data_IF_029529875874
#
_entry.id   IF_029529875874
#
_cell.length_a   1.000
_cell.length_b   1.000
_cell.length_c   1.000
_cell.angle_alpha   90.00
_cell.angle_beta   90.00
_cell.angle_gamma   90.00
#
_symmetry.space_group_name_H-M   'P 1'
#
loop_
_entity.id
_entity.type
_entity.pdbx_description
1 polymer ?
#
# COMPACT_ATOMS: atom_id res chain seq x y z
N UNK A 1 6.26 -4.11 57.70
CA UNK A 1 5.61 -3.63 57.22
C UNK A 1 6.08 -3.05 55.49
N UNK A 2 6.39 -3.01 54.60
CA UNK A 2 5.54 -3.93 53.85
C UNK A 2 6.29 -4.28 52.53
N UNK A 3 6.13 -5.48 52.40
CA UNK A 3 7.23 -5.82 50.81
C UNK A 3 5.83 -5.42 49.70
N UNK A 4 6.21 -5.29 48.60
CA UNK A 4 5.68 -5.66 47.27
C UNK A 4 5.87 -5.83 46.32
N UNK A 5 5.59 -6.26 45.11
CA UNK A 5 6.04 -7.63 44.46
C UNK A 5 6.54 -6.94 42.91
N UNK A 6 7.20 -7.69 41.99
CA UNK A 6 7.54 -7.97 40.96
C UNK A 6 6.27 -8.52 39.98
N UNK A 7 6.05 -8.15 39.11
CA UNK A 7 5.25 -9.00 38.25
C UNK A 7 6.12 -9.47 36.88
N UNK A 8 5.95 -10.72 36.79
CA UNK A 8 6.27 -11.67 36.05
C UNK A 8 5.58 -11.70 34.46
N UNK A 9 5.96 -11.15 33.88
CA UNK A 9 5.80 -11.37 32.33
C UNK A 9 6.23 -12.84 31.45
N UNK A 10 5.50 -13.61 31.92
CA UNK A 10 5.70 -15.30 31.62
C UNK A 10 5.63 -14.64 29.30
N UNK A 11 6.50 -15.93 28.94
CA UNK A 11 6.34 -16.12 27.39
C UNK A 11 4.87 -16.40 26.50
N UNK A 12 4.76 -16.05 25.83
CA UNK A 12 3.60 -16.77 24.86
C UNK A 12 4.47 -16.90 23.74
N UNK A 13 5.40 -17.99 23.23
CA UNK A 13 5.73 -18.65 22.37
C UNK A 13 4.40 -19.22 21.29
N UNK A 14 4.53 -19.12 20.24
CA UNK A 14 3.26 -19.78 19.34
C UNK A 14 4.01 -19.76 18.29
N UNK A 15 5.01 -21.67 18.03
CA UNK A 15 5.18 -21.73 16.57
C UNK A 15 4.05 -22.24 15.98
N UNK A 16 3.68 -22.25 14.83
CA UNK A 16 3.25 -22.89 14.01
C UNK A 16 3.87 -23.78 12.96
N UNK A 17 3.81 -25.12 13.45
CA UNK A 17 4.18 -26.23 12.38
C UNK A 17 3.51 -26.25 11.18
N UNK A 18 4.49 -26.58 10.05
CA UNK A 18 4.35 -27.24 8.70
C UNK A 18 2.43 -28.22 8.73
N UNK A 19 1.98 -28.56 7.64
CA UNK A 19 1.60 -29.78 7.31
C UNK A 19 1.37 -29.59 5.67
N UNK A 20 2.07 -29.94 4.87
CA UNK A 20 1.51 -30.74 3.39
C UNK A 20 0.68 -31.78 3.60
N UNK A 21 -0.19 -31.40 2.03
CA UNK A 21 -0.73 -32.46 1.83
C UNK A 21 -1.20 -32.59 0.29
N UNK A 22 -0.38 -33.57 -0.48
CA UNK A 22 -0.83 -33.87 -1.68
C UNK A 22 -2.74 -34.71 -2.03
N UNK A 23 -3.15 -34.12 -2.90
CA UNK A 23 -4.32 -35.14 -3.31
C UNK A 23 -4.01 -35.18 -5.08
N UNK A 24 -3.48 -36.13 -5.57
CA UNK A 24 -3.88 -36.74 -6.68
C UNK A 24 -5.30 -37.62 -6.26
N UNK A 25 -5.89 -37.83 -7.48
CA UNK A 25 -6.53 -38.25 -8.30
C UNK A 25 -8.05 -38.12 -9.56
N UNK A 26 -7.82 -38.16 -10.71
CA UNK A 26 -8.56 -38.84 -11.23
C UNK A 26 -10.14 -38.22 -12.07
N UNK A 27 -10.24 -38.19 -12.67
CA UNK A 27 -11.66 -38.81 -13.74
C UNK A 27 -11.42 -38.56 -15.20
N UNK A 28 -11.71 -39.43 -15.67
CA UNK A 28 -12.32 -40.09 -16.61
C UNK A 28 -11.74 -39.65 -18.34
N UNK A 29 -11.22 -40.53 -19.22
CA UNK A 29 -11.46 -40.76 -20.33
C UNK A 29 -12.77 -40.11 -21.34
N UNK A 30 -12.54 -39.50 -21.92
CA UNK A 30 -13.71 -39.62 -23.56
C UNK A 30 -12.74 -38.71 -24.71
N UNK A 31 -13.01 -39.48 -25.82
CA UNK A 31 -12.25 -38.95 -26.96
C UNK A 31 -13.36 -39.67 -28.34
N UNK A 32 -13.51 -38.63 -29.69
CA UNK A 32 -13.65 -37.51 -30.15
C UNK A 32 -14.79 -37.03 -30.64
N UNK A 33 -14.53 -35.86 -31.27
CA UNK A 33 -15.68 -35.24 -32.43
C UNK A 33 -14.72 -33.72 -33.00
N UNK A 34 -14.40 -34.22 -34.10
CA UNK A 34 -14.44 -32.94 -35.37
C UNK A 34 -14.18 -32.09 -35.11
N UNK A 35 -12.78 -31.24 -35.55
CA UNK A 35 -12.81 -29.74 -35.27
C UNK A 35 -13.58 -28.73 -36.27
N UNK A 36 -13.29 -27.45 -36.01
CA UNK A 36 -14.00 -26.56 -36.82
C UNK A 36 -13.27 -25.65 -36.01
N UNK A 37 -12.65 -24.72 -36.41
CA UNK A 37 -11.75 -22.84 -35.65
C UNK A 37 -12.31 -21.88 -36.38
N UNK A 38 -11.82 -20.56 -36.15
CA UNK A 38 -12.82 -20.62 -34.64
C UNK A 38 -13.47 -18.86 -34.66
N UNK A 39 -14.53 -18.36 -33.81
CA UNK A 39 -14.50 -16.89 -33.88
C UNK A 39 -14.49 -16.18 -32.21
N UNK A 40 -13.89 -15.24 -31.91
CA UNK A 40 -13.99 -14.60 -30.71
C UNK A 40 -14.61 -15.00 -29.56
N UNK A 41 -13.70 -15.77 -28.56
CA UNK A 41 -13.54 -14.78 -26.91
C UNK A 41 -14.91 -15.01 -26.16
N UNK A 42 -15.29 -16.44 -25.26
CA UNK A 42 -15.99 -16.73 -24.50
C UNK A 42 -15.19 -16.63 -23.49
N UNK A 43 -13.99 -17.21 -22.97
CA UNK A 43 -12.79 -16.95 -21.96
C UNK A 43 -13.33 -15.65 -20.71
N UNK A 44 -13.73 -14.33 -21.50
CA UNK A 44 -13.48 -13.43 -20.97
C UNK A 44 -14.82 -13.19 -20.01
N UNK A 45 -15.84 -13.70 -20.43
CA UNK A 45 -17.30 -13.90 -19.77
C UNK A 45 -16.90 -14.91 -18.86
N UNK A 46 -16.40 -16.53 -19.21
CA UNK A 46 -16.14 -17.47 -18.03
C UNK A 46 -15.52 -17.22 -16.85
N UNK A 47 -14.04 -16.61 -17.25
CA UNK A 47 -13.27 -15.92 -16.31
C UNK A 47 -13.96 -14.95 -15.32
N UNK A 48 -14.57 -13.80 -15.45
CA UNK A 48 -15.50 -13.24 -14.75
C UNK A 48 -16.67 -13.43 -14.02
N UNK A 49 -17.19 -15.01 -14.38
CA UNK A 49 -18.26 -15.67 -13.96
C UNK A 49 -17.47 -16.74 -12.02
N UNK A 50 -16.27 -17.20 -12.75
CA UNK A 50 -15.57 -17.71 -11.93
C UNK A 50 -14.67 -16.60 -10.93
N UNK A 51 -14.60 -15.65 -11.32
CA UNK A 51 -14.18 -14.80 -10.26
C UNK A 51 -15.18 -13.79 -9.33
N UNK A 52 -16.68 -14.00 -9.78
CA UNK A 52 -17.57 -13.62 -8.81
C UNK A 52 -18.10 -14.92 -7.36
N UNK A 53 -17.78 -15.87 -8.35
CA UNK A 53 -18.03 -17.49 -7.81
C UNK A 53 -16.77 -17.33 -6.74
N UNK A 54 -15.27 -16.93 -6.44
CA UNK A 54 -14.04 -17.03 -5.45
C UNK A 54 -14.71 -15.46 -4.64
N UNK A 55 -15.19 -14.78 -5.19
CA UNK A 55 -15.40 -13.43 -4.21
C UNK A 55 -16.38 -13.83 -3.57
N UNK A 56 -17.88 -14.38 -4.06
CA UNK A 56 -18.61 -15.00 -2.87
C UNK A 56 -18.57 -16.08 -1.95
N UNK A 57 -17.55 -16.50 -2.43
CA UNK A 57 -16.82 -17.42 -1.32
C UNK A 57 -15.98 -17.13 -0.18
N UNK A 58 -15.08 -15.85 -0.79
CA UNK A 58 -14.36 -15.02 0.32
C UNK A 58 -15.84 -14.77 1.52
N UNK A 59 -16.97 -14.20 0.51
CA UNK A 59 -17.79 -13.29 1.43
C UNK A 59 -18.84 -13.98 2.19
N UNK A 60 -19.11 -15.24 1.95
CA UNK A 60 -19.51 -16.23 2.61
C UNK A 60 -18.38 -16.44 4.19
N UNK A 61 -17.35 -16.21 4.52
CA UNK A 61 -16.45 -16.36 5.78
C UNK A 61 -17.38 -15.40 6.68
N UNK A 62 -17.49 -16.02 7.62
CA UNK A 62 -18.34 -14.73 8.54
C UNK A 62 -17.00 -14.01 9.04
N UNK A 63 -15.84 -13.64 8.88
CA UNK A 63 -15.05 -12.37 9.53
C UNK A 63 -14.84 -11.57 8.12
N UNK A 64 -14.41 -10.49 8.43
CA UNK A 64 -14.04 -9.98 6.81
C UNK A 64 -12.48 -9.65 6.71
N UNK A 65 -12.10 -10.11 5.48
CA UNK A 65 -11.51 -10.65 4.74
C UNK A 65 -10.34 -9.87 4.33
N UNK A 66 -9.22 -9.04 5.31
CA UNK A 66 -8.31 -8.66 4.40
C UNK A 66 -7.23 -8.82 2.47
N UNK A 67 -8.00 -8.05 1.79
CA UNK A 67 -7.55 -8.35 0.98
C UNK A 67 -6.27 -7.60 0.39
N UNK A 68 -5.75 -6.74 0.88
CA UNK A 68 -4.69 -5.61 1.37
C UNK A 68 -4.53 -5.06 2.46
N UNK A 69 -3.28 -4.43 2.80
CA UNK A 69 -2.74 -4.02 3.72
C UNK A 69 -1.51 -3.24 3.17
N UNK A 70 -1.39 -1.97 3.50
CA UNK A 70 -0.19 -1.37 3.29
C UNK A 70 0.50 -1.26 3.88
N UNK A 71 2.15 -0.99 4.10
CA UNK A 71 3.43 -0.86 4.96
C UNK A 71 2.75 0.06 6.09
N UNK A 72 3.50 0.15 7.27
CA UNK A 72 3.19 1.51 7.83
C UNK A 72 4.38 2.51 7.46
N UNK A 73 3.23 3.15 6.51
CA UNK A 73 3.74 4.91 6.14
C UNK A 73 3.85 5.94 6.53
N UNK A 74 4.52 5.19 8.26
CA UNK A 74 5.00 6.47 9.58
C UNK A 74 5.78 7.78 8.99
N UNK A 75 7.21 6.55 8.34
CA UNK A 75 8.13 7.21 8.11
C UNK A 75 7.68 8.08 6.78
N UNK A 76 7.40 7.89 5.98
CA UNK A 76 6.93 8.81 4.88
C UNK A 76 6.00 9.72 5.57
N UNK A 77 5.29 10.25 6.45
CA UNK A 77 4.60 10.93 7.05
C UNK A 77 5.01 11.67 7.88
N UNK A 78 6.32 11.13 8.61
CA UNK A 78 7.18 11.85 9.29
C UNK A 78 8.24 12.63 8.52
N UNK A 79 8.42 12.62 7.13
CA UNK A 79 9.47 12.88 6.76
C UNK A 79 8.93 14.21 5.86
N UNK A 80 7.70 14.11 5.46
CA UNK A 80 6.77 14.97 4.80
C UNK A 80 6.24 16.23 5.47
N UNK A 81 5.55 16.08 6.85
CA UNK A 81 5.08 16.59 7.97
C UNK A 81 6.62 17.51 8.16
N UNK A 82 7.45 16.60 8.55
CA UNK A 82 8.72 17.26 9.00
C UNK A 82 9.72 18.32 8.13
N UNK A 83 9.84 18.07 6.80
CA UNK A 83 10.47 18.69 5.66
C UNK A 83 8.63 19.90 5.45
N UNK A 84 7.84 19.92 5.55
CA UNK A 84 6.49 20.93 5.60
C UNK A 84 7.46 21.97 6.59
N UNK A 85 6.86 21.35 7.91
CA UNK A 85 6.88 21.96 9.19
C UNK A 85 8.32 23.01 8.91
N UNK A 86 9.27 22.41 8.92
CA UNK A 86 10.96 23.04 8.78
C UNK A 86 10.97 23.74 7.66
N UNK A 87 10.22 23.93 6.18
CA UNK A 87 9.92 24.81 5.07
C UNK A 87 9.19 26.14 5.70
N UNK A 88 8.11 25.97 6.68
CA UNK A 88 6.96 26.93 7.71
C UNK A 88 7.93 27.26 8.22
N UNK A 89 8.68 27.08 9.05
CA UNK A 89 9.69 27.23 10.10
C UNK A 89 10.22 27.94 9.86
N UNK A 90 11.10 28.02 8.85
CA UNK A 90 11.98 28.60 7.77
C UNK A 90 11.43 29.72 7.36
N UNK A 91 10.44 29.81 6.53
CA UNK A 91 9.73 31.00 6.45
C UNK A 91 9.22 31.68 7.00
N UNK A 92 8.73 31.35 8.45
CA UNK A 92 8.33 32.48 9.30
C UNK A 92 9.42 33.41 10.05
N UNK A 93 10.76 32.35 10.42
CA UNK A 93 11.68 32.95 11.15
C UNK A 93 12.25 33.77 9.92
N UNK A 94 12.31 33.74 8.75
CA UNK A 94 12.62 34.80 7.86
C UNK A 94 12.09 35.51 7.42
N UNK A 95 10.86 35.66 7.21
CA UNK A 95 10.03 36.87 7.20
C UNK A 95 9.70 37.77 8.47
N UNK A 96 9.86 37.09 9.93
CA UNK A 96 10.24 37.53 11.03
C UNK A 96 11.45 38.67 10.90
N UNK A 97 12.48 38.03 11.15
CA UNK A 97 13.98 38.66 10.95
C UNK A 97 13.88 39.51 9.95
N UNK A 98 13.76 38.94 8.56
CA UNK A 98 14.51 39.67 7.44
C UNK A 98 13.36 40.99 7.02
N UNK A 99 12.16 40.73 7.14
CA UNK A 99 11.08 41.35 6.59
C UNK A 99 10.63 42.40 7.61
N UNK A 100 10.32 42.07 8.49
CA UNK A 100 9.59 43.02 9.40
C UNK A 100 10.15 43.57 10.57
N UNK A 101 11.62 42.80 10.88
CA UNK A 101 12.29 43.53 12.06
C UNK A 101 14.37 43.71 11.27
N UNK A 102 13.85 44.62 10.13
CA UNK A 102 15.28 44.67 10.09
C UNK A 102 15.84 45.84 10.51
N UNK A 103 17.48 45.64 10.92
CA UNK A 103 18.68 46.90 11.47
C UNK A 103 18.38 48.08 10.63
N UNK A 104 18.06 49.12 11.21
CA UNK A 104 18.50 50.13 10.42
C UNK A 104 19.66 50.75 9.40
N UNK A 105 19.15 51.11 8.77
CA UNK A 105 20.25 51.51 7.54
C UNK A 105 20.35 50.32 6.20
N UNK A 106 19.41 49.37 5.99
CA UNK A 106 19.80 48.55 5.18
C UNK A 106 19.00 48.79 3.70
N UNK A 107 19.43 48.50 2.52
CA UNK A 107 18.80 48.97 1.37
C UNK A 107 17.34 48.00 1.27
N UNK A 108 15.75 48.83 0.90
CA UNK A 108 14.48 48.96 1.03
C UNK A 108 14.09 47.35 -0.11
N UNK A 109 15.29 46.93 -1.20
CA UNK A 109 15.37 46.37 -1.50
C UNK A 109 15.57 44.69 -1.35
N UNK A 110 16.33 44.52 -0.17
CA UNK A 110 16.94 43.47 0.76
C UNK A 110 15.66 42.19 1.51
N UNK A 111 14.36 43.72 1.68
CA UNK A 111 13.12 42.66 2.27
C UNK A 111 12.16 42.03 1.43
N UNK A 112 12.69 42.85 -0.14
CA UNK A 112 11.66 42.10 -1.25
C UNK A 112 12.26 40.71 -1.42
N UNK A 113 13.42 40.97 -1.69
CA UNK A 113 14.07 39.56 -1.63
C UNK A 113 14.37 38.49 -0.67
N UNK A 114 14.52 38.79 0.58
CA UNK A 114 14.04 37.40 1.32
C UNK A 114 12.26 37.45 1.46
N UNK A 115 11.46 38.09 1.40
CA UNK A 115 9.96 37.75 1.05
C UNK A 115 9.59 37.05 -0.03
N UNK A 116 10.65 37.15 -1.63
CA UNK A 116 10.14 36.54 -2.17
C UNK A 116 10.96 34.69 -1.97
N UNK A 117 12.05 34.90 -1.09
CA UNK A 117 12.61 33.63 -0.55
C UNK A 117 11.19 32.94 0.61
N UNK A 118 10.90 33.33 1.24
CA UNK A 118 10.02 33.03 1.89
C UNK A 118 8.52 33.18 1.24
N UNK A 119 7.95 33.20 0.57
CA UNK A 119 7.52 32.69 -0.84
C UNK A 119 7.68 31.32 -0.88
N UNK A 120 8.45 31.12 -1.81
CA UNK A 120 9.67 30.14 -2.13
C UNK A 120 9.15 28.87 -1.27
N UNK A 121 9.78 29.12 -0.09
CA UNK A 121 9.52 27.81 1.10
C UNK A 121 8.33 27.71 1.65
N UNK A 122 7.40 28.61 1.47
CA UNK A 122 5.93 28.05 1.78
C UNK A 122 5.26 27.28 0.74
N UNK A 123 5.59 27.65 -0.44
CA UNK A 123 4.74 26.93 -1.96
C UNK A 123 5.39 25.73 -1.29
N UNK A 124 6.69 25.29 -1.12
CA UNK A 124 7.46 24.04 -0.95
C UNK A 124 6.90 23.37 0.03
N UNK A 125 6.74 24.19 1.30
CA UNK A 125 5.74 23.54 2.67
C UNK A 125 4.43 23.49 2.20
N UNK A 126 4.18 23.75 1.59
CA UNK A 126 2.49 23.41 0.86
C UNK A 126 2.95 21.94 0.38
N UNK A 127 3.44 21.71 -0.83
CA UNK A 127 3.22 20.92 -1.97
C UNK A 127 4.02 19.44 -1.20
N UNK A 128 5.01 19.87 0.01
CA UNK A 128 4.96 18.57 1.11
C UNK A 128 3.99 18.31 1.55
N UNK A 129 3.09 19.02 2.37
CA UNK A 129 2.19 18.59 3.31
C UNK A 129 1.09 17.67 2.42
N UNK A 130 0.78 18.30 1.21
CA UNK A 130 -0.01 17.62 -0.05
C UNK A 130 0.01 16.24 -0.63
N UNK A 131 1.68 15.81 -0.45
CA UNK A 131 2.06 14.35 -0.31
C UNK A 131 1.40 13.52 -0.39
N UNK A 132 1.52 13.74 1.20
CA UNK A 132 0.95 12.31 1.75
C UNK A 132 -0.99 11.73 1.67
N UNK A 133 -1.52 13.15 0.91
CA UNK A 133 -3.06 13.04 0.91
C UNK A 133 -2.88 11.61 -0.20
N UNK A 134 -4.69 11.26 0.06
CA UNK A 134 -5.08 10.33 -0.36
C UNK A 134 -4.18 8.83 -1.09
N UNK A 135 -3.81 8.58 0.34
CA UNK A 135 -3.42 6.83 0.04
C UNK A 135 -4.15 5.68 0.72
N UNK A 136 -4.34 5.00 0.40
CA UNK A 136 -5.14 3.56 0.71
C UNK A 136 -4.15 2.90 1.83
N UNK A 137 -5.22 2.84 2.67
CA UNK A 137 -4.31 1.85 4.04
C UNK A 137 -5.02 0.56 4.33
N UNK A 138 -6.44 -0.07 3.53
CA UNK A 138 -6.67 -1.35 3.78
C UNK A 138 -7.40 -1.69 2.21
N UNK A 139 -7.98 -2.24 1.92
CA UNK A 139 -8.92 -3.02 1.21
C UNK A 139 -9.68 -4.28 2.08
N UNK A 140 -10.44 -4.20 3.10
CA UNK A 140 -11.32 -5.34 3.25
C UNK A 140 -12.19 -5.68 2.44
N UNK A 141 -12.86 -7.29 2.31
CA UNK A 141 -14.01 -7.65 2.13
C UNK A 141 -14.91 -7.64 2.92
N UNK A 142 -16.10 -7.45 2.83
CA UNK A 142 -17.01 -7.62 3.86
C UNK A 142 -18.05 -8.66 3.96
N UNK A 143 -18.31 -9.26 4.92
CA UNK A 143 -18.88 -10.33 4.89
C UNK A 143 -20.43 -10.52 4.12
N UNK A 144 -21.32 -11.08 3.61
CA UNK A 144 -22.71 -11.18 2.93
C UNK A 144 -23.64 -10.70 4.33
N UNK A 145 -23.06 -11.35 5.54
CA UNK A 145 -23.70 -11.62 6.54
C UNK A 145 -23.99 -9.67 7.50
N UNK A 146 -22.64 -9.14 7.01
CA UNK A 146 -22.88 -7.49 7.49
C UNK A 146 -23.82 -6.47 6.61
N UNK A 147 -24.46 -7.37 5.47
CA UNK A 147 -24.62 -6.69 4.16
C UNK A 147 -26.86 -6.58 4.56
N UNK A 148 -26.76 -7.21 5.55
CA UNK A 148 -28.31 -7.58 5.68
C UNK A 148 -29.24 -6.43 6.12
N UNK A 149 -28.51 -5.28 5.78
CA UNK A 149 -29.12 -4.29 6.68
C UNK A 149 -29.69 -3.07 5.37
N UNK A 150 -29.13 -3.22 4.04
CA UNK A 150 -29.38 -2.55 2.76
C UNK A 150 -30.98 -3.17 2.41
N UNK A 151 -32.24 -2.20 2.37
CA UNK A 151 -33.43 -2.97 2.14
C UNK A 151 -33.11 -2.58 0.41
N UNK A 152 -33.47 -3.30 -0.11
CA UNK A 152 -33.60 -2.93 -2.05
C UNK A 152 -32.64 -3.46 -3.05
N UNK A 153 -31.31 -4.05 -2.49
CA UNK A 153 -30.28 -4.68 -3.41
C UNK A 153 -30.89 -6.08 -3.96
N UNK A 154 -30.56 -6.46 -5.32
CA UNK A 154 -30.92 -7.80 -5.64
C UNK A 154 -29.86 -8.12 -5.40
N UNK A 155 -29.81 -9.33 -5.70
CA UNK A 155 -28.34 -10.83 -5.48
C UNK A 155 -27.40 -10.57 -4.97
N UNK A 156 -27.07 -10.93 -3.67
CA UNK A 156 -25.69 -11.42 -3.08
C UNK A 156 -24.54 -10.43 -3.55
N UNK A 157 -24.57 -9.35 -3.26
CA UNK A 157 -23.16 -8.12 -3.93
C UNK A 157 -22.58 -8.18 -2.91
N UNK A 158 -20.79 -8.98 -3.51
CA UNK A 158 -20.32 -8.16 -2.36
C UNK A 158 -19.37 -6.67 -2.62
N UNK A 159 -19.56 -6.39 -1.34
CA UNK A 159 -18.90 -5.57 -0.65
C UNK A 159 -17.36 -5.12 -0.46
N UNK A 160 -16.66 -3.86 -0.79
CA UNK A 160 -15.31 -3.95 -0.57
C UNK A 160 -15.36 -2.78 0.31
N UNK A 161 -14.51 -2.65 1.57
CA UNK A 161 -14.27 -1.55 2.63
C UNK A 161 -13.11 -1.18 2.27
N UNK A 162 -12.45 0.22 1.53
CA UNK A 162 -11.53 0.50 1.67
C UNK A 162 -11.57 1.60 2.48
N UNK A 163 -10.30 1.37 3.24
CA UNK A 163 -9.86 2.68 4.21
C UNK A 163 -9.37 3.29 3.73
N UNK A 164 -8.64 4.76 3.11
CA UNK A 164 -8.65 5.64 2.58
C UNK A 164 -8.43 6.92 3.25
N UNK A 165 -6.91 7.24 3.58
CA UNK A 165 -6.46 8.57 3.90
C UNK A 165 -7.47 9.90 3.31
N UNK A 166 -7.71 11.05 3.85
CA UNK A 166 -8.77 12.00 3.18
C UNK A 166 -7.43 12.62 2.00
N UNK A 167 -7.99 13.71 1.90
CA UNK A 167 -7.50 14.36 0.80
C UNK A 167 -7.03 15.63 1.41
N UNK A 168 -7.75 15.95 2.65
CA UNK A 168 -7.42 17.50 3.33
C UNK A 168 -5.32 16.62 3.86
N UNK A 169 -4.74 17.71 4.21
CA UNK A 169 -3.28 17.91 4.53
C UNK A 169 -3.62 17.23 6.33
N UNK A 170 -4.17 17.43 7.00
CA UNK A 170 -4.62 17.43 8.00
C UNK A 170 -4.56 15.73 8.50
N UNK A 171 -3.73 15.25 9.67
CA UNK A 171 -3.47 13.75 10.42
C UNK A 171 -4.57 13.38 10.92
N UNK A 172 -5.75 13.16 9.72
CA UNK A 172 -7.17 12.91 10.51
C UNK A 172 -7.35 10.98 10.75
N UNK A 173 -8.21 11.11 11.18
CA UNK A 173 -8.49 9.03 10.93
C UNK A 173 -9.01 8.75 9.53
N UNK A 174 -8.71 7.31 9.06
CA UNK A 174 -8.83 7.06 7.46
C UNK A 174 -10.30 7.25 7.47
N UNK A 175 -10.54 7.26 6.27
CA UNK A 175 -11.85 7.36 5.71
C UNK A 175 -12.89 5.67 5.10
N UNK A 176 -13.55 5.14 5.96
CA UNK A 176 -13.52 4.15 5.39
C UNK A 176 -14.68 4.74 4.25
N UNK A 177 -14.54 3.67 3.22
CA UNK A 177 -15.38 4.30 1.86
C UNK A 177 -16.04 2.57 1.39
N UNK A 178 -17.69 1.99 1.26
CA UNK A 178 -18.11 1.16 1.01
C UNK A 178 -18.43 1.32 -0.29
N UNK A 179 -17.65 0.19 -0.89
CA UNK A 179 -17.39 0.46 -2.52
C UNK A 179 -18.02 -0.86 -3.37
N UNK A 180 -18.20 -1.58 -4.60
CA UNK A 180 -18.58 -2.39 -5.23
C UNK A 180 -17.15 -2.69 -6.01
N UNK A 181 -17.03 -3.95 -6.19
CA UNK A 181 -15.48 -4.42 -6.89
C UNK A 181 -15.38 -3.80 -8.47
N UNK A 182 -16.40 -3.86 -9.00
CA UNK A 182 -16.67 -2.86 -10.08
C UNK A 182 -16.05 -1.60 -10.32
N UNK A 183 -16.61 -1.11 -9.19
CA UNK A 183 -16.50 0.79 -9.25
C UNK A 183 -14.85 1.01 -8.77
N UNK A 184 -14.41 -0.19 -7.96
CA UNK A 184 -12.46 0.27 -8.12
C UNK A 184 -12.12 -0.11 -9.64
N UNK A 185 -11.06 0.57 -10.06
CA UNK A 185 -10.45 0.72 -11.24
C UNK A 185 -9.09 0.90 -11.07
N UNK A 186 -8.18 -0.46 -11.38
CA UNK A 186 -6.31 -0.96 -10.94
C UNK A 186 -5.86 -0.31 -11.85
N UNK A 187 -4.88 1.02 -12.11
CA UNK A 187 -4.29 0.94 -13.54
C UNK A 187 -2.94 -0.12 -13.45
N UNK A 188 -2.17 -0.61 -12.60
CA UNK A 188 -1.10 -1.88 -12.09
C UNK A 188 -2.11 -2.73 -11.84
N UNK A 189 -1.22 -4.05 -12.32
CA UNK A 189 -1.83 -5.33 -11.68
C UNK A 189 -0.85 -5.27 -9.78
N UNK A 190 -1.11 -5.56 -8.82
CA UNK A 190 -0.54 -5.81 -8.22
C UNK A 190 0.31 -6.84 -7.92
N UNK A 191 0.39 -8.15 -8.74
CA UNK A 191 0.94 -8.92 -8.84
C UNK A 191 2.63 -8.58 -9.60
N UNK A 192 3.01 -8.73 -8.58
CA UNK A 192 5.10 -8.86 -8.89
C UNK A 192 4.92 -9.76 -9.77
N UNK A 193 4.86 -9.92 -11.30
CA UNK A 193 5.31 -11.31 -11.80
C UNK A 193 7.30 -11.60 -11.37
N UNK A 194 7.09 -12.55 -10.49
CA UNK A 194 8.50 -12.88 -10.54
C UNK A 194 9.37 -13.42 -11.66
N UNK A 195 10.47 -12.81 -12.10
CA UNK A 195 11.53 -13.26 -12.93
C UNK A 195 11.42 -14.60 -12.49
N UNK A 196 10.95 -15.23 -13.36
CA UNK A 196 11.17 -17.19 -13.48
C UNK A 196 12.57 -17.13 -13.29
N UNK A 197 13.28 -17.07 -12.42
CA UNK A 197 14.21 -17.40 -12.43
C UNK A 197 14.74 -19.15 -12.60
N UNK A 198 16.11 -19.82 -13.61
CA UNK A 198 15.79 -20.68 -14.18
C UNK A 198 16.31 -21.45 -12.62
N UNK A 199 16.43 -23.04 -12.63
CA UNK A 199 16.34 -23.90 -11.39
C UNK A 199 17.81 -23.90 -10.73
N UNK A 200 18.52 -23.71 -11.90
CA UNK A 200 20.30 -23.16 -11.57
C UNK A 200 20.32 -21.72 -11.15
N UNK A 201 20.04 -20.59 -11.77
CA UNK A 201 20.20 -19.60 -10.83
C UNK A 201 19.92 -19.05 -9.76
N UNK A 202 18.40 -20.25 -9.50
CA UNK A 202 18.08 -20.16 -8.12
C UNK A 202 18.71 -20.88 -6.61
N UNK A 203 19.71 -22.06 -7.54
CA UNK A 203 20.69 -22.80 -6.85
C UNK A 203 21.63 -21.84 -6.44
N UNK A 204 21.89 -21.28 -7.93
CA UNK A 204 23.22 -20.14 -7.34
C UNK A 204 23.32 -18.89 -6.48
N UNK A 205 22.08 -18.24 -6.24
CA UNK A 205 21.74 -17.13 -5.30
C UNK A 205 21.69 -17.91 -4.26
N UNK A 206 21.09 -18.83 -3.82
CA UNK A 206 20.83 -19.45 -2.91
C UNK A 206 22.13 -19.98 -2.30
N UNK A 207 23.12 -20.24 -2.59
CA UNK A 207 24.71 -21.19 -2.27
C UNK A 207 25.83 -19.25 -2.12
N UNK A 208 25.51 -18.17 -3.04
CA UNK A 208 25.76 -16.96 -2.73
C UNK A 208 24.90 -16.31 -1.52
N UNK A 209 23.84 -16.59 -0.72
CA UNK A 209 22.97 -16.32 0.09
C UNK A 209 23.81 -16.92 1.25
N UNK A 210 23.86 -18.34 1.55
CA UNK A 210 23.83 -18.95 2.54
C UNK A 210 25.67 -18.71 2.78
N UNK A 211 26.97 -18.45 1.73
CA UNK A 211 27.84 -17.84 1.76
C UNK A 211 28.07 -16.11 2.67
N UNK A 212 27.01 -14.93 1.73
CA UNK A 212 27.08 -14.14 2.63
C UNK A 212 26.30 -14.35 4.20
N UNK A 213 25.38 -15.33 4.28
CA UNK A 213 24.52 -15.49 6.24
C UNK A 213 26.07 -15.87 6.82
N UNK A 214 26.79 -16.42 6.53
CA UNK A 214 27.69 -17.30 6.66
C UNK A 214 29.11 -16.08 7.24
N UNK A 215 29.36 -15.49 6.07
CA UNK A 215 30.22 -14.43 6.27
C UNK A 215 29.41 -13.10 7.68
N UNK A 216 28.19 -12.65 7.55
CA UNK A 216 27.09 -12.15 8.33
C UNK A 216 27.81 -12.36 9.86
N UNK A 217 27.77 -13.77 9.84
CA UNK A 217 27.64 -14.24 11.45
C UNK A 217 28.60 -14.46 11.24
N UNK A 218 29.98 -14.75 11.46
CA UNK A 218 30.94 -14.45 11.50
C UNK A 218 32.03 -13.49 11.73
N UNK A 219 31.35 -12.05 11.20
CA UNK A 219 31.56 -10.70 11.45
C UNK A 219 31.33 -10.28 12.88
N UNK A 220 29.58 -10.94 12.78
CA UNK A 220 28.71 -10.66 14.17
C UNK A 220 29.27 -11.15 15.48
N UNK A 221 29.96 -12.40 15.08
CA UNK A 221 31.10 -13.16 16.29
C UNK A 221 32.49 -12.18 16.97
N UNK A 222 32.96 -11.36 15.86
CA UNK A 222 33.75 -10.41 16.00
C UNK A 222 33.71 -9.21 16.44
N UNK A 223 32.56 -8.65 16.20
CA UNK A 223 32.01 -7.44 16.15
C UNK A 223 30.77 -7.39 17.31
N UNK A 224 30.35 -7.92 18.46
CA UNK A 224 29.92 -7.81 19.43
C UNK A 224 30.16 -6.62 19.81
N UNK A 225 30.69 -5.61 20.07
CA UNK A 225 30.84 -4.79 20.83
C UNK A 225 29.66 -3.58 20.01
N UNK A 226 30.36 -3.30 18.73
CA UNK A 226 29.74 -2.43 17.97
C UNK A 226 28.43 -2.93 17.11
N UNK A 227 27.67 -4.30 17.70
CA UNK A 227 26.16 -4.60 17.45
C UNK A 227 25.60 -3.93 17.42
N UNK A 228 25.06 -3.25 18.93
CA UNK A 228 23.68 -2.35 19.16
C UNK A 228 24.21 -0.70 17.90
N UNK A 229 25.22 -0.41 17.68
CA UNK A 229 25.50 0.18 16.79
C UNK A 229 24.96 0.25 15.15
N UNK A 230 25.91 -0.90 15.04
CA UNK A 230 25.59 -1.14 13.82
C UNK A 230 23.71 -1.83 13.66
N UNK A 231 22.73 -2.67 14.54
CA UNK A 231 21.41 -2.80 14.35
C UNK A 231 20.99 -1.42 14.32
N UNK A 232 21.15 -0.95 15.18
CA UNK A 232 20.73 1.08 14.81
C UNK A 232 20.71 1.40 13.73
N UNK A 233 22.10 1.23 12.50
CA UNK A 233 22.11 1.82 11.47
C UNK A 233 21.92 0.75 11.09
N UNK A 234 21.16 -0.36 10.76
CA UNK A 234 20.85 -1.12 10.01
C UNK A 234 18.52 -0.92 9.93
N UNK A 235 18.71 -0.88 11.19
CA UNK A 235 17.31 -0.27 11.49
C UNK A 235 17.23 1.18 11.20
N UNK A 236 18.28 2.49 11.18
CA UNK A 236 18.22 3.23 10.00
C UNK A 236 17.96 3.44 8.43
N UNK A 237 18.89 2.82 8.08
CA UNK A 237 18.83 2.12 6.53
C UNK A 237 17.58 1.96 6.03
N UNK A 238 17.03 0.54 6.89
CA UNK A 238 15.54 0.52 6.20
C UNK A 238 14.45 1.62 6.52
N UNK A 239 14.63 2.10 7.37
CA UNK A 239 13.80 3.62 8.02
C UNK A 239 14.25 4.16 6.92
N UNK A 240 15.06 4.46 6.20
CA UNK A 240 15.39 5.53 5.87
C UNK A 240 15.33 5.08 3.83
N UNK A 241 15.39 4.20 4.17
CA UNK A 241 15.00 3.17 2.43
C UNK A 241 13.62 3.48 2.17
N UNK A 242 12.95 3.02 2.88
CA UNK A 242 11.08 3.50 3.52
C UNK A 242 11.34 4.94 3.14
N UNK A 243 11.99 6.03 3.67
CA UNK A 243 11.20 7.05 3.51
C UNK A 243 11.87 7.36 2.26
N UNK A 244 12.89 7.20 1.35
CA UNK A 244 13.43 7.41 0.40
C UNK A 244 11.95 7.09 -1.02
N UNK A 245 11.48 6.00 -0.52
CA UNK A 245 10.74 5.22 -1.44
C UNK A 245 9.16 5.78 -1.48
N UNK A 246 8.85 6.72 -0.29
CA UNK A 246 7.54 7.50 0.59
C UNK A 246 7.80 8.70 -0.41
N UNK A 247 9.43 9.52 -0.40
CA UNK A 247 9.37 10.95 -0.80
C UNK A 247 9.89 10.47 -2.20
N UNK A 248 9.99 9.91 -2.87
CA UNK A 248 10.15 9.87 -4.35
C UNK A 248 8.57 9.08 -5.16
N UNK A 249 7.79 8.51 -4.30
CA UNK A 249 6.66 8.07 -4.75
C UNK A 249 6.80 7.09 -5.40
N UNK A 250 7.90 6.04 -5.28
CA UNK A 250 8.17 4.96 -6.00
C UNK A 250 7.52 4.03 -5.03
N UNK A 251 6.29 2.88 -6.05
CA UNK A 251 5.69 2.20 -5.66
C UNK A 251 4.47 2.17 -5.41
N UNK A 252 3.97 3.62 -5.63
CA UNK A 252 2.75 3.83 -5.26
C UNK A 252 2.05 4.16 -7.29
N UNK A 253 0.77 2.83 -7.09
CA UNK A 253 0.10 3.26 -7.87
C UNK A 253 -1.20 3.74 -8.22
N UNK A 254 -1.79 4.81 -9.24
CA UNK A 254 -3.19 5.53 -8.94
C UNK A 254 -4.47 4.33 -9.06
N UNK A 255 -4.85 4.07 -7.88
CA UNK A 255 -6.45 3.46 -7.96
C UNK A 255 -7.25 4.35 -8.16
N UNK A 256 -8.41 4.25 -9.38
CA UNK A 256 -9.28 4.84 -8.79
C UNK A 256 -10.90 4.90 -8.90
N UNK A 257 -11.17 4.75 -7.28
CA UNK A 257 -12.20 5.04 -6.45
C UNK A 257 -13.50 5.68 -6.56
N UNK A 258 -14.52 5.30 -7.35
CA UNK A 258 -15.90 6.22 -7.99
C UNK A 258 -15.66 7.73 -8.64
N UNK A 259 -14.77 7.51 -9.64
CA UNK A 259 -13.94 8.65 -9.79
C UNK A 259 -12.76 9.53 -9.31
N UNK A 260 -12.40 9.29 -7.85
CA UNK A 260 -11.54 9.87 -7.24
C UNK A 260 -10.27 8.97 -7.51
N UNK A 261 -8.76 9.51 -7.98
CA UNK A 261 -7.41 9.24 -7.30
C UNK A 261 -7.32 9.28 -6.22
N UNK A 262 -6.73 7.60 -6.05
CA UNK A 262 -6.35 7.24 -4.68
C UNK A 262 -4.73 6.69 -5.00
N UNK A 263 -4.11 6.74 -3.68
CA UNK A 263 -2.74 6.08 -4.30
C UNK A 263 -2.74 4.67 -3.15
N UNK A 264 -2.17 3.78 -3.90
CA UNK A 264 -1.79 2.70 -3.65
C UNK A 264 -0.39 1.85 -3.52
N UNK A 265 0.25 1.44 -2.46
CA UNK A 265 1.39 1.11 -2.55
C UNK A 265 1.77 -0.56 -2.43
N UNK A 266 2.05 -0.72 -3.69
CA UNK A 266 2.27 -2.25 -4.68
C UNK A 266 3.52 -2.45 -3.86
N UNK A 267 4.35 -2.32 -3.47
CA UNK A 267 5.92 -2.81 -3.00
C UNK A 267 6.06 -3.47 -1.47
N UNK A 268 5.13 -2.48 -0.12
CA UNK A 268 5.17 -2.60 0.92
C UNK A 268 4.15 -2.93 1.23
N UNK A 269 3.29 -3.14 0.90
CA UNK A 269 2.00 -3.61 1.36
C UNK A 269 1.78 -5.17 1.41
N UNK A 270 1.44 -6.10 2.57
CA UNK A 270 0.51 -7.17 2.39
C UNK A 270 -0.91 -7.29 1.69
N UNK A 271 -1.04 -8.10 0.58
CA UNK A 271 -1.32 -9.04 -0.21
C UNK A 271 -2.35 -9.94 -0.38
N UNK A 272 -3.11 -10.40 -0.30
CA UNK A 272 -4.07 -11.53 -0.26
C UNK A 272 -3.41 -12.36 -1.44
N UNK A 273 -2.83 -13.58 -1.02
CA UNK A 273 -2.09 -14.48 -2.36
C UNK A 273 -1.41 -13.63 -3.39
N UNK A 274 -0.74 -12.91 -2.92
CA UNK A 274 -0.09 -11.81 -3.82
C UNK A 274 -0.35 -10.75 -4.41
N UNK A 275 -1.73 -10.31 -4.34
CA UNK A 275 -2.38 -9.12 -5.44
C UNK A 275 -3.05 -10.42 -5.76
N UNK A 276 -3.07 -11.75 -6.35
CA UNK A 276 -3.77 -12.60 -6.99
C UNK A 276 -5.22 -12.38 -7.23
N UNK A 277 -5.52 -12.19 -5.40
CA UNK A 277 -7.30 -12.30 -5.39
C UNK A 277 -7.39 -10.60 -5.38
N UNK A 278 -6.99 -9.81 -5.23
CA UNK A 278 -7.80 -8.27 -5.51
C UNK A 278 -7.90 -8.12 -7.11
N UNK A 279 -6.47 -8.33 -8.18
CA UNK A 279 -6.61 -8.11 -9.17
C UNK A 279 -7.88 -9.03 -9.62
N UNK A 280 -8.12 -9.93 -9.46
CA UNK A 280 -9.74 -11.06 -10.02
C UNK A 280 -10.76 -9.96 -9.19
N UNK A 281 -11.00 -9.74 -8.24
CA UNK A 281 -11.97 -8.83 -7.67
C UNK A 281 -12.11 -7.50 -8.70
N UNK A 282 -11.05 -6.79 -9.37
CA UNK A 282 -11.10 -5.10 -9.61
C UNK A 282 -10.70 -5.10 -10.88
N UNK A 283 -11.28 -4.34 -11.30
CA UNK A 283 -11.02 -3.87 -13.16
C UNK A 283 -9.97 -3.39 -13.19
N UNK A 284 -9.14 -4.27 -14.01
CA UNK A 284 -7.62 -3.52 -14.27
C UNK A 284 -7.62 -3.18 -15.87
N UNK A 285 -7.49 -1.85 -15.90
CA UNK A 285 -7.36 -0.60 -16.90
C UNK A 285 -6.48 -0.19 -16.79
N UNK A 286 -5.02 -0.58 -17.86
CA UNK A 286 -3.83 0.06 -18.51
C UNK A 286 -3.74 1.28 -18.57
N UNK A 287 -4.72 1.99 -19.01
CA UNK A 287 -4.93 3.77 -19.54
C UNK A 287 -5.40 3.94 -18.22
N UNK A 288 -4.61 4.98 -18.64
CA UNK A 288 -4.50 6.26 -16.71
C UNK A 288 -6.29 7.07 -17.20
N UNK A 289 -6.35 7.22 -18.51
CA UNK A 289 -7.02 8.13 -18.82
C UNK A 289 -8.65 7.79 -19.00
N UNK A 290 -8.20 6.24 -19.88
CA UNK A 290 -10.12 5.15 -19.92
C UNK A 290 -10.31 4.91 -18.22
N UNK A 291 -9.10 4.43 -17.23
CA UNK A 291 -9.32 4.17 -15.66
C UNK A 291 -10.48 4.99 -15.18
N UNK A 292 -10.15 6.53 -15.82
CA UNK A 292 -10.82 7.63 -14.87
C UNK A 292 -12.21 8.10 -15.52
N UNK A 293 -12.53 7.77 -16.69
CA UNK A 293 -13.76 7.70 -17.53
C UNK A 293 -14.42 6.73 -17.23
N UNK A 294 -14.28 5.19 -17.39
CA UNK A 294 -14.79 4.22 -16.63
C UNK A 294 -15.38 4.26 -15.18
N UNK A 295 -14.33 5.03 -13.91
CA UNK A 295 -14.87 5.42 -12.56
C UNK A 295 -15.70 6.45 -12.43
N UNK A 296 -15.86 7.28 -13.71
CA UNK A 296 -16.60 8.43 -13.36
C UNK A 296 -18.18 8.25 -14.06
N UNK A 297 -18.46 6.94 -15.25
CA UNK A 297 -19.56 7.04 -16.32
C UNK A 297 -20.07 5.94 -15.34
N UNK A 298 -20.17 6.03 -13.74
CA UNK A 298 -22.18 5.52 -13.41
C UNK A 298 -23.29 6.69 -13.55
N UNK A 299 -24.14 6.88 -14.59
CA UNK A 299 -25.41 7.66 -14.65
C UNK A 299 -25.87 7.83 -13.16
N UNK A 300 -25.75 8.83 -12.58
CA UNK A 300 -26.61 9.59 -11.22
C UNK A 300 -28.40 9.11 -11.98
N UNK A 301 -28.66 8.13 -11.69
CA UNK A 301 -29.97 7.89 -11.31
C UNK A 301 -30.61 7.63 -10.02
N UNK A 302 -31.80 8.33 -9.86
CA UNK A 302 -32.08 9.49 -8.74
C UNK A 302 -31.35 10.50 -7.94
#
# INVERSE_FOLDING_TARGET
>A
MTSLPRPSTQSFRQQRSFSSCCTLCNKTKLLPSTSKKPAASPLAETIKSLDVGYAQRLAMKSKPTVLYEAAPQTGFLISSYGASFFCFGSAGINSWFNVFNLPPGISPWVPVGFGVISFVFAALGTVFAMRPTSIIRSIQLLPNAALQRVPGSPSQRVLLEVAARRIAPIPLPVKRIRVEPENVVMVNRIQHRPVVLTREQMAAKKLEDAKRRKAEREYELDHLMTAPFRDAGRASSTLFGNIRRGLTGEGFAPVFINGIRYKLDIEGGYSLENGQVLDRLVRIQPDLQLAQIQSGSQPKTT
#
